data_IF_803637027411
#
_entry.id   IF_803637027411
#
_cell.length_a   1.000
_cell.length_b   1.000
_cell.length_c   1.000
_cell.angle_alpha   90.00
_cell.angle_beta   90.00
_cell.angle_gamma   90.00
#
_symmetry.space_group_name_H-M   'P 1'
#
loop_
_entity.id
_entity.type
_entity.pdbx_description
1 polymer ?
#
# COMPACT_ATOMS: atom_id res chain seq x y z
N UNK A 1 25.25 37.59 21.33
CA UNK A 1 24.44 36.45 22.02
C UNK A 1 24.42 35.09 20.98
N UNK A 2 24.29 33.76 21.97
CA UNK A 2 23.89 32.99 21.58
C UNK A 2 23.16 32.62 20.39
N UNK A 3 23.19 32.76 19.21
CA UNK A 3 21.98 32.39 18.58
C UNK A 3 20.99 31.30 19.05
N UNK A 4 19.37 31.22 19.79
CA UNK A 4 19.17 30.06 20.05
C UNK A 4 17.80 29.84 19.01
N UNK A 5 17.59 28.69 19.05
CA UNK A 5 16.16 28.22 18.20
C UNK A 5 15.34 28.84 18.36
N UNK A 6 15.18 29.32 20.06
CA UNK A 6 13.88 29.55 20.98
C UNK A 6 13.73 31.20 20.58
N UNK A 7 14.58 31.56 19.85
CA UNK A 7 14.31 33.22 19.85
C UNK A 7 13.69 33.34 18.50
N UNK A 8 12.87 33.99 18.10
CA UNK A 8 12.06 34.06 17.01
C UNK A 8 13.46 34.90 15.63
N UNK A 9 14.23 35.73 16.42
CA UNK A 9 15.54 36.44 15.61
C UNK A 9 16.58 34.47 15.02
N UNK A 10 16.77 33.41 15.40
CA UNK A 10 17.31 32.67 14.69
C UNK A 10 16.83 32.24 13.42
N UNK A 11 15.65 32.15 13.28
CA UNK A 11 14.59 31.90 12.02
C UNK A 11 14.63 33.13 11.10
N UNK A 12 15.71 32.77 9.82
CA UNK A 12 15.93 34.06 9.30
C UNK A 12 15.57 34.21 7.80
N UNK A 13 14.70 32.97 7.46
CA UNK A 13 14.31 32.63 6.58
C UNK A 13 12.98 33.82 5.85
N UNK A 14 13.43 34.62 4.79
CA UNK A 14 12.51 35.16 4.46
C UNK A 14 11.23 34.51 3.79
N UNK A 15 11.39 33.43 3.33
CA UNK A 15 9.92 32.51 2.41
C UNK A 15 9.59 31.85 3.41
N UNK A 16 9.35 31.82 4.91
CA UNK A 16 8.82 31.39 5.93
C UNK A 16 7.43 32.62 5.85
N UNK A 17 6.27 32.21 5.76
CA UNK A 17 5.31 33.09 6.10
C UNK A 17 3.81 32.36 5.63
N UNK A 18 2.54 32.80 6.23
CA UNK A 18 1.45 32.12 6.02
C UNK A 18 1.14 32.21 4.91
N UNK A 19 1.21 32.69 3.56
CA UNK A 19 0.53 32.15 2.04
C UNK A 19 1.70 30.79 1.90
N UNK A 20 2.71 30.90 1.88
CA UNK A 20 3.90 29.55 1.96
C UNK A 20 3.56 28.22 2.23
N UNK A 21 2.83 28.56 3.18
CA UNK A 21 2.60 27.55 4.31
C UNK A 21 1.32 27.07 3.92
N UNK A 22 0.47 27.99 3.91
CA UNK A 22 -1.11 27.64 3.40
C UNK A 22 -0.92 26.95 2.21
N UNK A 23 0.17 27.11 1.18
CA UNK A 23 -0.10 26.75 -0.29
C UNK A 23 0.56 25.08 -0.26
N UNK A 24 1.47 24.98 0.86
CA UNK A 24 1.98 23.75 1.09
C UNK A 24 0.70 22.53 2.05
N UNK A 25 0.32 23.42 2.95
CA UNK A 25 -1.12 22.73 3.59
C UNK A 25 -2.29 22.67 2.95
N UNK A 26 -2.66 23.11 1.86
CA UNK A 26 -3.84 22.46 0.82
C UNK A 26 -3.52 21.50 -0.12
N UNK A 27 -2.18 21.45 -0.28
CA UNK A 27 -1.74 20.35 -1.22
C UNK A 27 -1.71 19.22 -0.28
N UNK A 28 -1.25 19.22 0.72
CA UNK A 28 -1.39 17.95 1.59
C UNK A 28 -2.62 17.70 2.32
N UNK A 29 -3.37 18.73 2.33
CA UNK A 29 -4.78 18.20 2.83
C UNK A 29 -5.59 17.43 1.58
N UNK A 30 -5.64 17.86 0.43
CA UNK A 30 -6.30 16.46 -0.64
C UNK A 30 -5.15 15.40 -0.82
N UNK A 31 -3.85 15.44 -0.77
CA UNK A 31 -3.00 14.84 -0.58
C UNK A 31 -3.53 13.18 -0.07
N UNK A 32 -3.14 13.71 2.01
CA UNK A 32 -3.08 13.07 2.89
C UNK A 32 -4.73 12.29 2.98
N UNK A 33 -5.73 13.02 2.43
CA UNK A 33 -6.90 12.37 2.65
C UNK A 33 -7.11 11.42 1.53
N UNK A 34 -6.46 11.64 0.37
CA UNK A 34 -6.28 10.50 -1.17
C UNK A 34 -5.47 9.58 -0.16
N UNK A 35 -4.08 9.41 0.58
CA UNK A 35 -3.49 8.37 1.15
C UNK A 35 -4.32 7.73 2.38
N UNK A 36 -5.37 8.36 3.25
CA UNK A 36 -5.69 7.45 4.03
C UNK A 36 -6.84 6.98 3.46
N UNK A 37 -7.57 7.44 2.34
CA UNK A 37 -8.86 6.76 1.77
C UNK A 37 -8.50 5.37 1.19
N UNK A 38 -7.39 5.83 0.43
CA UNK A 38 -6.77 4.01 -0.34
C UNK A 38 -5.90 3.20 0.56
N UNK A 39 -5.59 4.07 1.71
CA UNK A 39 -4.39 2.86 2.81
C UNK A 39 -5.94 1.94 3.67
N UNK A 40 -7.28 3.21 3.24
CA UNK A 40 -8.29 1.91 4.26
C UNK A 40 -8.83 1.33 3.46
N UNK A 41 -9.22 1.44 1.71
CA UNK A 41 -9.23 0.13 0.77
C UNK A 41 -7.97 -0.72 0.87
N UNK A 42 -7.30 -0.36 0.75
CA UNK A 42 -5.93 -2.06 0.96
C UNK A 42 -6.12 -2.66 1.61
N UNK A 43 -6.36 -2.02 2.80
CA UNK A 43 -6.81 -2.92 4.18
C UNK A 43 -7.97 -3.67 4.44
N UNK A 44 -9.22 -2.91 4.01
CA UNK A 44 -10.37 -3.77 3.40
C UNK A 44 -10.21 -5.06 2.24
N UNK A 45 -9.11 -4.74 1.31
CA UNK A 45 -8.90 -5.73 0.14
C UNK A 45 -8.49 -6.90 0.81
N UNK A 46 -7.57 -7.16 1.93
CA UNK A 46 -7.22 -8.31 3.12
C UNK A 46 -8.60 -9.00 3.32
N UNK A 47 -9.55 -8.56 3.27
CA UNK A 47 -11.08 -9.03 4.11
C UNK A 47 -10.44 -9.40 5.24
N UNK A 48 -10.09 -8.30 6.06
CA UNK A 48 -9.55 -8.64 7.47
C UNK A 48 -11.05 -9.09 7.96
N UNK A 49 -12.41 -9.29 8.09
CA UNK A 49 -13.23 -9.72 8.79
C UNK A 49 -13.50 -10.84 8.03
N UNK A 50 -12.71 -11.49 7.35
CA UNK A 50 -13.25 -13.09 6.85
C UNK A 50 -12.65 -14.20 7.99
N UNK A 51 -11.61 -14.14 8.04
CA UNK A 51 -10.06 -15.09 8.50
C UNK A 51 -9.28 -14.38 9.51
N UNK A 52 -9.31 -15.28 10.92
CA UNK A 52 -7.42 -14.74 11.28
C UNK A 52 -6.20 -14.49 10.51
N UNK A 53 -6.55 -15.77 9.42
CA UNK A 53 -5.45 -15.32 8.52
C UNK A 53 -4.92 -14.06 7.39
N UNK A 54 -6.32 -13.73 7.32
CA UNK A 54 -6.19 -12.37 6.88
C UNK A 54 -5.84 -10.88 7.40
N UNK A 55 -6.77 -11.30 8.98
CA UNK A 55 -6.26 -9.73 9.43
C UNK A 55 -4.81 -9.99 9.79
N UNK A 56 -4.08 -8.89 10.01
CA UNK A 56 -3.06 -8.47 10.23
C UNK A 56 -2.51 -7.66 11.02
N UNK A 57 -4.00 -7.29 12.03
CA UNK A 57 -4.21 -6.04 13.06
C UNK A 57 -5.22 -6.28 13.85
N UNK A 58 -5.22 -7.86 14.68
CA UNK A 58 -6.44 -8.34 15.33
C UNK A 58 -6.57 -7.11 16.43
N UNK A 59 -7.87 -7.61 16.94
CA UNK A 59 -8.49 -6.37 17.92
C UNK A 59 -8.23 -4.77 17.77
N UNK A 60 -8.47 -4.20 16.27
CA UNK A 60 -8.90 -3.21 15.80
C UNK A 60 -10.10 -2.26 16.14
N UNK A 61 -11.45 -3.20 16.73
CA UNK A 61 -12.48 -2.61 17.41
C UNK A 61 -13.16 -1.58 16.61
N UNK A 62 -13.79 -0.62 16.89
CA UNK A 62 -14.71 0.29 15.69
C UNK A 62 -13.62 0.84 14.80
N UNK A 63 -12.36 0.81 14.99
CA UNK A 63 -11.98 0.99 13.70
C UNK A 63 -11.91 0.70 12.39
N UNK A 64 -12.64 -0.69 12.36
CA UNK A 64 -12.91 -1.61 11.59
C UNK A 64 -14.26 -1.18 10.77
N UNK A 65 -14.62 0.15 11.31
CA UNK A 65 -16.89 0.11 10.72
C UNK A 65 -16.79 0.56 9.35
N UNK A 66 -15.56 0.60 8.84
CA UNK A 66 -15.37 0.74 7.07
C UNK A 66 -15.24 -0.93 6.23
N UNK A 67 -15.49 -1.79 7.19
CA UNK A 67 -14.84 -2.89 6.28
C UNK A 67 -16.11 -3.37 5.85
N UNK A 68 -15.67 -4.01 4.45
CA UNK A 68 -16.45 -4.44 3.11
C UNK A 68 -15.84 -5.76 2.79
N UNK A 69 -17.14 -6.61 2.08
CA UNK A 69 -16.90 -7.79 0.83
C UNK A 69 -16.13 -7.22 -0.09
N UNK A 70 -14.68 -7.19 -0.29
CA UNK A 70 -13.61 -6.43 -1.19
C UNK A 70 -14.40 -7.04 -2.65
N UNK A 71 -14.47 -6.35 -3.30
CA UNK A 71 -15.41 -6.31 -4.90
C UNK A 71 -14.37 -7.10 -5.98
N UNK A 72 -14.64 -7.97 -6.59
CA UNK A 72 -13.84 -8.06 -8.14
C UNK A 72 -13.95 -7.63 -9.06
N UNK A 73 -15.01 -6.44 -9.38
CA UNK A 73 -14.73 -5.39 -10.56
C UNK A 73 -14.22 -4.07 -10.16
N UNK A 74 -14.09 -3.27 -10.76
CA UNK A 74 -13.15 -3.81 -12.16
C UNK A 74 -11.82 -4.72 -11.48
N UNK A 75 -11.45 -5.78 -12.66
CA UNK A 75 -10.61 -6.39 -12.54
C UNK A 75 -9.23 -5.58 -11.83
N UNK A 76 -8.60 -4.36 -12.32
CA UNK A 76 -7.26 -3.25 -11.76
C UNK A 76 -7.90 -2.88 -10.48
N UNK A 77 -8.98 -2.40 -9.99
CA UNK A 77 -9.62 -1.86 -9.22
C UNK A 77 -8.03 -1.53 -7.99
N UNK A 78 -7.50 -2.99 -7.26
CA UNK A 78 -6.43 -2.82 -6.37
C UNK A 78 -5.07 -2.41 -6.84
N UNK A 79 -4.84 -2.89 -8.74
CA UNK A 79 -3.48 -2.38 -8.79
C UNK A 79 -4.29 -0.62 -9.08
N UNK A 80 -4.68 0.62 -9.10
CA UNK A 80 -4.97 1.29 -8.79
C UNK A 80 -5.09 2.20 -7.55
N UNK A 81 -5.83 1.32 -7.10
CA UNK A 81 -6.02 1.73 -5.51
C UNK A 81 -4.42 2.20 -4.85
N UNK A 82 -4.26 0.80 -4.92
CA UNK A 82 -2.73 0.71 -4.08
C UNK A 82 -1.35 1.35 -4.83
N UNK A 83 -1.41 1.28 -6.40
CA UNK A 83 -0.79 2.27 -6.77
C UNK A 83 -0.67 3.63 -6.76
N UNK A 84 -1.53 4.18 -6.78
CA UNK A 84 -1.95 5.55 -6.06
C UNK A 84 -1.80 5.87 -4.47
N UNK A 85 -2.03 5.05 -3.73
CA UNK A 85 -1.55 5.13 -2.32
C UNK A 85 0.40 5.17 -2.56
N UNK A 86 0.84 4.73 -2.62
CA UNK A 86 2.20 4.36 -2.47
C UNK A 86 2.84 5.50 -3.84
N UNK A 87 2.07 5.79 -5.04
CA UNK A 87 2.81 6.65 -5.65
C UNK A 87 2.86 7.74 -5.03
N UNK A 88 1.55 8.19 -4.93
CA UNK A 88 1.48 9.85 -4.14
C UNK A 88 1.90 10.14 -2.96
N UNK A 89 1.97 8.83 -2.06
CA UNK A 89 3.18 8.87 -0.63
C UNK A 89 4.66 9.15 -0.75
N UNK A 90 5.20 8.69 -2.37
CA UNK A 90 6.60 9.12 -2.14
C UNK A 90 6.39 10.73 -3.02
N UNK A 91 5.63 10.90 -3.44
CA UNK A 91 5.24 12.62 -4.32
C UNK A 91 5.26 13.18 -3.38
N UNK A 92 4.35 12.97 -2.16
CA UNK A 92 4.14 14.31 -1.37
C UNK A 92 5.55 14.36 -0.63
N UNK A 93 6.37 13.46 -0.50
CA UNK A 93 8.02 13.63 0.48
C UNK A 93 8.02 14.94 0.97
N UNK A 94 8.41 15.57 -0.57
CA UNK A 94 8.90 17.40 -0.43
C UNK A 94 7.95 18.03 0.06
N UNK A 95 6.83 17.73 -0.12
CA UNK A 95 5.75 19.08 0.24
C UNK A 95 5.87 18.45 1.76
N UNK A 96 5.65 17.47 2.40
CA UNK A 96 5.59 17.29 3.89
C UNK A 96 6.97 18.09 4.24
N UNK A 97 8.24 17.85 3.77
CA UNK A 97 9.46 18.21 4.51
C UNK A 97 9.47 19.54 4.14
N UNK A 98 8.99 20.43 2.95
CA UNK A 98 9.25 22.08 2.79
C UNK A 98 8.23 22.39 4.18
N UNK A 99 6.55 21.79 4.27
CA UNK A 99 5.58 22.06 5.05
C UNK A 99 6.10 22.09 6.81
N UNK A 100 7.19 20.96 7.24
CA UNK A 100 7.73 20.78 8.29
C UNK A 100 8.58 22.24 8.60
N UNK A 101 9.02 22.40 7.60
CA UNK A 101 10.51 23.30 7.71
C UNK A 101 9.67 24.75 7.92
N UNK A 102 8.59 24.92 7.22
CA UNK A 102 8.16 26.37 6.83
C UNK A 102 7.43 26.42 8.68
N UNK A 103 7.33 25.60 9.26
CA UNK A 103 6.24 26.13 10.79
C UNK A 103 6.83 25.26 12.28
N UNK A 104 8.82 25.06 11.26
CA UNK A 104 9.76 24.70 12.37
C UNK A 104 9.65 25.91 13.55
N UNK A 105 9.50 26.90 13.57
CA UNK A 105 9.70 27.89 14.95
C UNK A 105 9.00 27.62 15.35
N UNK A 106 7.70 26.94 15.26
CA UNK A 106 6.56 27.13 16.37
C UNK A 106 7.13 25.97 17.12
N UNK A 107 7.56 24.75 16.97
CA UNK A 107 7.72 23.70 17.42
C UNK A 107 8.73 24.24 18.90
N UNK A 108 9.93 25.42 18.70
CA UNK A 108 10.38 26.04 19.64
C UNK A 108 10.04 27.21 20.11
N UNK A 109 8.63 27.74 20.17
CA UNK A 109 8.04 28.90 20.54
C UNK A 109 8.08 28.52 22.39
N UNK A 110 8.16 29.59 22.98
CA UNK A 110 8.32 29.86 24.64
C UNK A 110 7.13 31.05 25.02
N UNK A 111 6.52 30.43 26.63
CA UNK A 111 7.06 29.22 27.06
C UNK A 111 6.02 28.01 26.21
N UNK A 112 6.33 27.07 26.74
CA UNK A 112 6.05 25.93 26.01
C UNK A 112 4.37 25.29 26.31
N UNK A 113 3.96 25.99 27.20
CA UNK A 113 2.48 25.87 27.47
C UNK A 113 2.22 27.34 27.97
N UNK A 114 1.03 28.01 27.49
CA UNK A 114 0.41 29.41 27.82
C UNK A 114 -0.51 29.19 28.75
N UNK A 115 -1.58 27.93 28.57
CA UNK A 115 -2.67 27.63 29.20
C UNK A 115 -3.30 26.28 28.78
N UNK A 116 -3.77 25.27 29.55
CA UNK A 116 -4.15 23.82 28.96
C UNK A 116 -4.61 24.04 27.55
N UNK A 117 -5.33 24.85 26.98
CA UNK A 117 -5.85 24.89 25.84
C UNK A 117 -4.64 24.87 24.51
N UNK A 118 -3.28 26.21 24.77
CA UNK A 118 -2.73 25.67 24.36
C UNK A 118 -1.60 24.31 24.48
N UNK A 119 -1.72 23.74 25.60
CA UNK A 119 -1.14 22.94 25.85
C UNK A 119 -1.89 21.35 24.74
N UNK A 120 -2.97 21.63 25.18
CA UNK A 120 -3.88 20.58 24.27
C UNK A 120 -3.21 20.86 22.36
N UNK A 121 -3.32 21.53 22.40
CA UNK A 121 -2.90 22.25 20.98
C UNK A 121 -1.59 21.72 20.28
N UNK A 122 -0.54 21.90 21.15
CA UNK A 122 0.99 21.26 21.10
C UNK A 122 1.05 19.54 20.75
N UNK A 123 0.28 19.36 22.02
CA UNK A 123 0.18 17.72 21.85
C UNK A 123 -0.58 17.30 20.51
N UNK A 124 -1.58 17.53 20.30
CA UNK A 124 -2.37 18.21 18.88
C UNK A 124 -1.49 17.83 17.79
N UNK A 125 -0.25 19.34 17.67
CA UNK A 125 0.66 19.06 16.74
C UNK A 125 1.64 18.24 17.02
N UNK A 126 2.28 17.77 17.91
CA UNK A 126 3.27 16.55 18.23
C UNK A 126 2.70 15.07 17.50
N UNK A 127 1.28 14.72 17.51
CA UNK A 127 0.45 13.95 17.37
C UNK A 127 0.74 14.12 15.60
N UNK A 128 0.32 14.79 14.99
CA UNK A 128 0.09 15.17 13.63
C UNK A 128 1.62 15.50 12.94
N UNK A 129 2.56 15.92 13.30
CA UNK A 129 4.09 15.97 13.07
C UNK A 129 5.12 14.76 12.99
N UNK A 130 4.93 13.78 14.30
CA UNK A 130 5.34 12.45 14.77
C UNK A 130 4.54 11.45 13.94
N UNK A 131 3.07 11.60 13.62
CA UNK A 131 2.70 10.54 13.32
C UNK A 131 2.37 11.05 11.53
N UNK A 132 2.73 12.21 10.64
CA UNK A 132 3.17 12.19 9.84
C UNK A 132 4.93 11.78 8.63
N UNK A 133 4.95 12.17 10.19
CA UNK A 133 7.01 11.54 9.81
C UNK A 133 6.78 10.06 9.77
N UNK A 134 6.21 9.45 10.62
CA UNK A 134 6.09 7.58 11.27
C UNK A 134 5.24 7.47 9.84
N UNK A 135 4.44 7.70 9.59
CA UNK A 135 3.44 6.78 8.27
C UNK A 135 4.31 6.73 7.19
N UNK A 136 4.89 7.78 6.77
CA UNK A 136 5.92 8.44 5.31
C UNK A 136 7.22 7.70 5.87
N UNK A 137 7.52 7.41 7.03
CA UNK A 137 8.90 6.64 6.72
C UNK A 137 8.39 5.48 7.19
N UNK A 138 7.71 4.84 7.60
CA UNK A 138 6.87 3.47 7.90
C UNK A 138 6.34 2.64 6.20
N UNK A 139 5.51 3.88 5.73
CA UNK A 139 5.05 3.63 4.21
C UNK A 139 6.68 3.38 3.52
N UNK A 140 7.40 4.06 3.00
CA UNK A 140 8.95 4.02 2.50
C UNK A 140 9.66 2.56 2.74
N UNK A 141 9.70 2.34 4.13
CA UNK A 141 10.55 1.51 4.59
C UNK A 141 9.84 -0.40 3.95
N UNK A 142 8.51 -0.02 4.00
CA UNK A 142 7.41 -1.02 3.75
C UNK A 142 7.89 -1.22 2.18
N UNK A 143 7.81 -0.46 1.17
CA UNK A 143 7.82 -0.16 0.12
C UNK A 143 9.06 -0.75 -0.20
N UNK A 144 10.42 -0.52 0.56
CA UNK A 144 11.54 -0.46 0.11
C UNK A 144 11.99 -2.57 0.90
N UNK A 145 11.34 -3.26 1.43
CA UNK A 145 11.46 -4.12 1.81
C UNK A 145 12.50 -4.15 3.27
N UNK A 146 12.45 -2.97 3.54
CA UNK A 146 13.61 -2.62 4.78
C UNK A 146 13.10 -2.49 5.83
N UNK A 147 12.81 -3.76 6.95
CA UNK A 147 11.96 -3.66 8.19
C UNK A 147 12.93 -4.12 9.41
N UNK A 148 13.41 -2.70 9.29
CA UNK A 148 14.69 -2.38 10.48
C UNK A 148 14.04 -2.08 11.80
N UNK A 149 12.44 -1.76 12.09
CA UNK A 149 11.92 -1.69 13.27
C UNK A 149 11.36 -2.31 13.85
N UNK A 150 11.15 -3.03 15.27
CA UNK A 150 10.70 -3.90 16.11
C UNK A 150 9.17 -4.13 16.14
N UNK A 151 8.66 -4.79 15.17
CA UNK A 151 7.17 -5.29 15.37
C UNK A 151 6.89 -5.72 13.61
N UNK A 152 5.58 -5.63 13.69
CA UNK A 152 4.67 -5.72 12.54
C UNK A 152 4.33 -4.49 11.75
N UNK A 153 4.79 -4.17 10.74
CA UNK A 153 4.11 -3.00 9.91
C UNK A 153 2.81 -2.79 9.93
N UNK A 154 2.14 -4.27 10.09
CA UNK A 154 0.59 -3.79 9.14
C UNK A 154 0.00 -2.86 10.45
N UNK A 155 0.46 -3.24 12.27
CA UNK A 155 -0.71 -3.08 13.09
C UNK A 155 -0.12 -1.87 13.46
N UNK A 156 1.16 -1.42 13.20
CA UNK A 156 2.16 -0.29 13.20
C UNK A 156 1.38 0.90 12.26
N UNK A 157 1.43 0.59 11.05
CA UNK A 157 0.82 1.39 10.12
C UNK A 157 -0.47 1.94 10.46
N UNK A 158 -1.33 1.15 10.48
CA UNK A 158 -3.07 0.80 10.87
C UNK A 158 -3.08 1.75 12.10
N UNK A 159 -2.89 1.90 13.07
CA UNK A 159 -3.00 2.87 14.40
C UNK A 159 -2.12 4.00 14.51
N UNK A 160 -0.99 4.01 13.76
CA UNK A 160 -0.40 5.20 13.48
C UNK A 160 -1.12 6.02 12.44
N UNK A 161 -1.62 5.26 11.48
CA UNK A 161 -2.84 6.13 10.07
C UNK A 161 -3.80 6.71 10.91
N UNK A 162 -4.69 6.10 12.12
CA UNK A 162 -5.99 6.50 13.04
C UNK A 162 -5.53 7.46 13.64
N UNK A 163 -4.26 7.40 14.24
CA UNK A 163 -3.57 8.57 15.66
C UNK A 163 -3.37 9.78 14.63
N UNK A 164 -2.70 9.40 13.55
CA UNK A 164 -2.23 11.41 12.56
C UNK A 164 -3.54 11.25 11.81
N UNK A 165 -4.53 10.53 11.00
CA UNK A 165 -5.64 11.04 10.56
C UNK A 165 -6.30 12.10 11.56
N UNK A 166 -6.88 11.74 12.82
CA UNK A 166 -7.69 12.27 13.42
C UNK A 166 -6.49 13.52 13.83
N UNK A 167 -5.40 13.55 14.29
CA UNK A 167 -5.24 15.12 14.24
C UNK A 167 -4.81 15.52 13.68
N UNK A 168 -4.90 15.13 12.07
CA UNK A 168 -4.95 15.64 10.29
C UNK A 168 -6.01 16.43 10.56
N UNK A 169 -7.51 15.50 10.70
CA UNK A 169 -8.51 16.38 10.66
C UNK A 169 -9.17 17.27 11.53
N UNK A 170 -8.48 17.60 12.66
CA UNK A 170 -8.59 18.12 13.59
C UNK A 170 -7.85 19.24 13.11
N UNK A 171 -6.59 19.79 12.64
CA UNK A 171 -6.09 20.33 12.82
C UNK A 171 -6.44 21.36 10.93
N UNK A 172 -6.83 20.61 10.32
CA UNK A 172 -7.55 20.55 9.06
C UNK A 172 -8.74 21.66 9.25
N UNK A 173 -9.72 21.22 10.06
CA UNK A 173 -10.80 22.19 10.41
C UNK A 173 -10.44 23.41 11.11
N UNK A 174 -9.88 23.44 11.94
CA UNK A 174 -9.40 24.66 12.63
C UNK A 174 -8.41 25.75 11.70
N UNK A 175 -7.46 25.13 10.87
CA UNK A 175 -6.27 25.96 10.13
C UNK A 175 -6.93 25.92 8.74
N UNK A 176 -8.30 25.62 8.35
CA UNK A 176 -8.25 25.64 6.89
C UNK A 176 -9.18 27.05 6.41
N UNK A 177 -10.16 27.81 7.24
CA UNK A 177 -10.19 28.69 6.70
C UNK A 177 -9.17 29.95 6.91
N UNK A 178 -8.38 30.40 7.68
CA UNK A 178 -7.03 30.78 7.64
C UNK A 178 -6.05 30.13 6.38
N UNK A 179 -6.05 29.29 6.32
CA UNK A 179 -5.20 29.05 5.15
C UNK A 179 -6.09 29.57 4.05
N UNK A 180 -7.25 29.46 3.19
CA UNK A 180 -7.91 30.21 2.40
C UNK A 180 -7.40 31.84 2.58
N UNK A 181 -8.07 32.48 3.50
CA UNK A 181 -7.62 33.69 3.93
C UNK A 181 -6.14 34.00 3.40
N UNK A 182 -4.99 33.44 3.81
CA UNK A 182 -3.77 33.28 3.47
C UNK A 182 -3.82 33.15 1.62
N UNK A 183 -4.30 32.74 1.13
CA UNK A 183 -4.43 32.56 0.27
C UNK A 183 -4.71 33.01 -0.71
N UNK A 184 -5.95 33.75 -0.55
CA UNK A 184 -6.69 35.07 -0.91
C UNK A 184 -5.96 36.26 -0.84
N UNK A 185 -5.23 36.46 -0.33
CA UNK A 185 -4.04 37.61 0.48
C UNK A 185 -4.97 38.86 0.97
N UNK A 186 -5.75 38.22 1.54
CA UNK A 186 -7.34 39.07 2.57
C UNK A 186 -6.34 39.98 3.62
N UNK A 187 -5.28 39.38 4.50
CA UNK A 187 -4.96 39.84 5.38
C UNK A 187 -3.33 39.86 5.93
N UNK A 188 -2.26 40.75 6.20
CA UNK A 188 -1.40 40.46 6.47
C UNK A 188 -1.42 40.17 7.81
N UNK A 189 -2.18 39.54 8.66
CA UNK A 189 -2.32 39.16 9.79
C UNK A 189 -0.45 39.04 10.67
N UNK A 190 -0.35 39.65 11.51
CA UNK A 190 1.24 39.49 12.70
C UNK A 190 1.39 38.00 12.82
N UNK A 191 2.20 37.45 12.01
CA UNK A 191 2.73 35.73 12.23
C UNK A 191 3.88 35.74 12.50
N UNK A 192 4.14 34.57 13.58
CA UNK A 192 5.28 34.36 14.11
C UNK A 192 6.00 33.34 13.28
N UNK A 193 5.46 33.04 11.72
CA UNK A 193 6.79 32.32 11.11
C UNK A 193 7.04 33.13 10.21
N UNK A 194 6.84 35.13 10.15
CA UNK A 194 7.52 35.87 9.17
C UNK A 194 9.07 35.87 10.27
N UNK A 195 9.94 36.15 9.84
CA UNK A 195 11.19 36.78 10.69
C UNK A 195 11.07 38.26 10.91
N UNK A 196 11.13 38.09 12.15
CA UNK A 196 11.35 40.39 13.24
C UNK A 196 13.17 40.32 12.07
N UNK A 197 14.14 39.49 11.70
CA UNK A 197 15.01 40.04 11.12
C UNK A 197 15.76 38.87 9.89
N UNK A 198 14.76 39.31 8.89
CA UNK A 198 15.25 38.29 7.21
C UNK A 198 16.31 38.39 7.30
N UNK A 199 17.01 36.94 6.88
CA UNK A 199 18.57 37.56 5.92
C UNK A 199 17.50 37.81 4.36
N UNK A 200 19.04 38.06 3.57
CA UNK A 200 18.51 37.59 1.95
C UNK A 200 18.33 36.63 1.65
N UNK A 201 17.08 37.00 0.84
CA UNK A 201 16.84 35.43 0.52
C UNK A 201 17.27 34.38 -0.56
N UNK A 202 17.76 32.81 -0.43
CA UNK A 202 18.82 32.51 -1.04
C UNK A 202 18.11 31.93 -2.47
N UNK A 203 16.93 32.09 -2.10
CA UNK A 203 16.26 31.50 -3.54
C UNK A 203 14.86 32.51 -3.26
N UNK A 204 13.75 32.52 -4.47
CA UNK A 204 12.61 33.77 -4.96
C UNK A 204 11.54 33.11 -4.32
N UNK A 205 10.16 33.08 -3.76
CA UNK A 205 9.40 32.31 -3.34
C UNK A 205 8.95 31.41 -4.73
N UNK A 206 9.01 32.21 -5.52
CA UNK A 206 8.67 31.09 -7.17
C UNK A 206 9.89 29.97 -6.88
N UNK A 207 10.93 30.19 -6.64
CA UNK A 207 12.32 29.44 -6.79
C UNK A 207 11.99 27.98 -5.77
N UNK A 208 11.13 28.41 -4.73
CA UNK A 208 11.29 27.76 -3.57
C UNK A 208 9.55 26.51 -3.71
N UNK A 209 8.94 27.43 -4.75
CA UNK A 209 7.63 26.23 -5.18
C UNK A 209 8.41 25.70 -6.09
N UNK A 210 9.14 25.63 -7.20
CA UNK A 210 10.09 24.86 -8.22
C UNK A 210 10.96 23.94 -7.53
N UNK A 211 11.52 24.48 -6.49
CA UNK A 211 11.87 23.42 -5.74
C UNK A 211 11.07 22.30 -5.29
N UNK A 212 10.06 22.60 -5.02
CA UNK A 212 9.42 21.59 -3.86
C UNK A 212 8.59 20.98 -4.90
N UNK A 213 7.99 21.53 -6.11
CA UNK A 213 7.04 20.61 -6.70
C UNK A 213 8.27 20.23 -7.89
N UNK A 214 9.41 20.53 -8.37
CA UNK A 214 9.73 19.83 -8.97
C UNK A 214 10.72 18.39 -8.12
N UNK A 215 11.08 18.68 -7.65
CA UNK A 215 11.15 17.38 -6.12
C UNK A 215 9.93 16.34 -6.32
N UNK A 216 8.62 17.29 -6.22
CA UNK A 216 7.70 15.91 -6.34
C UNK A 216 7.43 15.61 -7.82
N UNK A 217 7.51 16.25 -8.48
CA UNK A 217 7.78 15.60 -9.44
C UNK A 217 8.59 14.59 -10.01
N UNK A 218 9.69 14.84 -10.06
CA UNK A 218 11.24 14.05 -9.77
C UNK A 218 10.68 12.59 -8.81
N UNK A 219 10.43 12.64 -8.07
CA UNK A 219 10.28 11.70 -7.27
C UNK A 219 8.56 10.88 -8.00
N UNK A 220 7.81 11.55 -8.45
CA UNK A 220 6.71 11.07 -9.07
C UNK A 220 7.06 10.17 -10.74
N UNK A 221 7.95 10.93 -11.66
CA UNK A 221 8.19 10.20 -12.34
C UNK A 221 9.33 8.98 -12.18
N UNK A 222 10.13 9.03 -10.87
CA UNK A 222 10.96 7.63 -10.74
C UNK A 222 10.33 7.03 -9.78
N UNK A 223 9.43 7.11 -9.74
CA UNK A 223 8.18 5.94 -9.21
C UNK A 223 7.02 5.30 -9.59
N UNK A 224 6.07 6.52 -10.57
CA UNK A 224 4.81 5.68 -10.99
C UNK A 224 5.21 4.66 -12.00
N UNK A 225 6.42 4.97 -12.63
CA UNK A 225 6.77 3.57 -13.99
C UNK A 225 6.49 2.39 -13.25
N UNK A 226 6.56 1.69 -11.84
CA UNK A 226 6.13 0.63 -11.53
C UNK A 226 5.30 -0.26 -11.46
N UNK A 227 3.94 0.66 -11.61
CA UNK A 227 2.81 0.38 -12.25
C UNK A 227 2.59 -0.17 -13.27
N UNK A 228 3.37 -0.19 -14.50
CA UNK A 228 3.21 -0.45 -16.02
C UNK A 228 4.41 -1.06 -16.27
N UNK A 229 4.29 -2.23 -17.34
CA UNK A 229 5.34 -2.71 -17.88
C UNK A 229 6.36 -2.35 -19.17
N UNK A 230 7.12 -2.62 -19.45
CA UNK A 230 7.96 -2.01 -20.71
C UNK A 230 9.00 -1.17 -20.10
N UNK A 231 8.79 -0.07 -21.30
CA UNK A 231 9.74 1.29 -21.09
C UNK A 231 9.36 2.02 -20.29
N UNK A 232 7.63 2.26 -19.67
CA UNK A 232 7.57 3.01 -18.36
C UNK A 232 7.73 2.29 -17.02
N UNK A 233 8.39 1.24 -16.99
CA UNK A 233 8.97 0.56 -15.53
C UNK A 233 10.33 1.14 -15.19
N UNK A 234 10.72 0.89 -16.16
CA UNK A 234 12.56 1.49 -16.43
C UNK A 234 12.64 2.88 -15.70
N UNK A 235 11.40 3.66 -15.75
CA UNK A 235 11.57 5.22 -15.11
C UNK A 235 11.49 5.13 -13.29
N UNK A 236 11.10 3.64 -13.13
CA UNK A 236 10.68 3.66 -11.60
C UNK A 236 12.50 3.52 -10.82
N UNK A 237 13.43 3.85 -11.41
CA UNK A 237 14.87 3.44 -10.42
C UNK A 237 14.87 3.99 -9.07
N UNK A 238 13.78 4.46 -8.39
CA UNK A 238 14.03 4.89 -7.09
C UNK A 238 13.14 3.37 -6.31
N UNK A 239 12.65 2.64 -7.04
CA UNK A 239 11.55 1.73 -6.07
C UNK A 239 12.64 0.63 -6.03
N UNK A 240 12.09 -0.52 -5.52
CA UNK A 240 11.92 -1.97 -5.86
C UNK A 240 11.01 -2.42 -6.91
N UNK A 241 11.64 -3.35 -7.55
CA UNK A 241 11.06 -4.08 -8.77
C UNK A 241 10.81 -2.80 -9.89
N UNK A 242 11.18 -1.58 -9.98
CA UNK A 242 11.66 -1.13 -11.08
C UNK A 242 12.68 -1.00 -11.56
N UNK A 243 12.90 -0.95 -12.86
CA UNK A 243 13.95 -1.42 -14.04
C UNK A 243 13.27 -2.20 -15.21
N UNK A 244 14.42 -2.73 -16.06
CA UNK A 244 13.68 -3.90 -16.85
C UNK A 244 12.98 -5.32 -15.87
N UNK A 245 12.31 -5.91 -16.62
CA UNK A 245 11.48 -7.26 -16.00
C UNK A 245 12.63 -8.46 -16.44
N UNK A 246 12.35 -9.17 -14.93
CA UNK A 246 13.67 -9.94 -14.97
C UNK A 246 13.79 -11.08 -15.91
N UNK A 247 12.89 -11.13 -16.76
CA UNK A 247 13.16 -11.69 -17.98
C UNK A 247 12.25 -12.06 -19.03
N UNK A 248 12.45 -12.28 -20.35
CA UNK A 248 12.08 -11.45 -21.98
C UNK A 248 11.32 -12.56 -22.58
N UNK A 249 11.05 -14.09 -21.46
CA UNK A 249 9.56 -15.21 -22.13
C UNK A 249 8.34 -14.56 -21.23
N UNK A 250 7.64 -15.94 -21.31
CA UNK A 250 6.23 -15.50 -20.91
C UNK A 250 5.90 -15.54 -19.49
N UNK A 251 7.31 -15.74 -18.76
CA UNK A 251 7.21 -15.91 -17.26
C UNK A 251 8.21 -15.04 -17.11
N UNK A 252 8.28 -13.34 -17.56
CA UNK A 252 9.32 -12.81 -17.66
C UNK A 252 8.95 -11.45 -16.80
N UNK A 253 7.43 -11.12 -16.22
CA UNK A 253 7.15 -10.45 -15.51
C UNK A 253 8.05 -10.44 -14.17
N UNK A 254 7.41 -9.21 -13.69
CA UNK A 254 8.24 -9.39 -11.83
C UNK A 254 7.85 -10.07 -10.96
N UNK A 255 8.21 -10.60 -9.82
CA UNK A 255 8.09 -11.48 -9.08
C UNK A 255 8.02 -10.66 -7.64
N UNK A 256 7.47 -11.62 -6.42
CA UNK A 256 7.85 -10.60 -5.27
C UNK A 256 8.53 -11.54 -4.57
N UNK A 257 8.50 -12.71 -4.53
CA UNK A 257 8.87 -13.88 -3.60
C UNK A 257 9.67 -14.93 -4.67
N UNK A 258 10.92 -15.11 -4.30
CA UNK A 258 10.98 -16.72 -5.21
C UNK A 258 10.93 -18.25 -4.41
N UNK A 259 10.90 -18.95 -5.40
CA UNK A 259 10.86 -20.45 -4.65
C UNK A 259 11.86 -20.81 -4.11
N UNK A 260 13.15 -20.13 -3.84
CA UNK A 260 14.01 -20.28 -3.06
C UNK A 260 14.35 -19.95 -1.80
N UNK A 261 13.67 -18.46 -1.82
CA UNK A 261 13.45 -17.84 -1.11
C UNK A 261 12.28 -18.01 -0.02
N UNK A 262 11.14 -18.51 -0.20
CA UNK A 262 10.13 -19.14 0.23
C UNK A 262 10.42 -20.93 0.98
N UNK A 263 11.49 -21.62 0.24
CA UNK A 263 11.84 -22.68 1.05
C UNK A 263 11.17 -23.50 0.63
N UNK A 264 10.88 -23.28 -1.11
CA UNK A 264 10.16 -24.89 -2.10
C UNK A 264 11.45 -25.26 -2.66
N UNK A 265 11.49 -26.46 -2.09
CA UNK A 265 11.92 -27.85 -3.42
C UNK A 265 11.59 -27.94 -4.66
N UNK A 266 12.38 -28.34 -5.22
CA UNK A 266 11.45 -29.24 -6.77
C UNK A 266 11.00 -30.32 -6.62
N UNK A 267 11.32 -30.93 -5.43
CA UNK A 267 11.00 -32.51 -5.53
C UNK A 267 9.36 -32.31 -4.57
N UNK A 268 9.40 -31.35 -4.17
CA UNK A 268 7.92 -31.26 -3.28
C UNK A 268 6.73 -30.81 -4.50
N UNK A 269 7.53 -29.92 -5.60
CA UNK A 269 6.51 -29.63 -6.87
C UNK A 269 6.48 -31.00 -7.74
N UNK A 270 7.10 -31.75 -7.76
CA UNK A 270 7.30 -32.80 -9.01
C UNK A 270 6.22 -33.58 -9.30
N UNK A 271 5.56 -34.16 -10.19
CA UNK A 271 4.75 -34.45 -10.40
C UNK A 271 4.27 -36.04 -9.60
N UNK A 272 4.98 -36.57 -9.16
CA UNK A 272 4.95 -37.64 -8.37
C UNK A 272 4.84 -37.30 -7.08
N UNK A 273 5.21 -35.98 -6.30
CA UNK A 273 5.13 -35.69 -5.11
C UNK A 273 3.71 -34.94 -4.58
N UNK A 274 3.54 -34.07 -5.60
CA UNK A 274 2.56 -33.03 -5.31
C UNK A 274 1.42 -33.24 -5.57
N UNK A 275 0.43 -32.64 -4.59
CA UNK A 275 -0.65 -33.21 -4.94
C UNK A 275 -1.82 -31.92 -4.16
N UNK A 276 -2.35 -31.37 -5.42
CA UNK A 276 -3.31 -30.45 -4.13
C UNK A 276 -4.75 -31.56 -3.55
N UNK A 277 -4.89 -30.62 -2.53
CA UNK A 277 -5.90 -31.52 -1.20
C UNK A 277 -7.01 -30.47 -1.59
N UNK A 278 -8.14 -30.83 -1.85
CA UNK A 278 -9.64 -29.99 -2.03
C UNK A 278 -10.20 -30.86 -0.80
N UNK A 279 -10.49 -30.00 0.03
CA UNK A 279 -11.49 -30.42 1.77
C UNK A 279 -12.60 -29.29 1.27
N UNK A 280 -13.96 -30.22 1.34
CA UNK A 280 -15.49 -29.68 1.09
C UNK A 280 -16.39 -31.02 2.32
N UNK A 281 -17.38 -29.99 1.45
CA UNK A 281 -19.05 -31.15 2.25
C UNK A 281 -19.02 -32.04 1.95
N UNK A 282 -18.48 -32.85 1.03
CA UNK A 282 -18.57 -34.11 0.68
C UNK A 282 -17.20 -35.33 0.93
N UNK A 283 -16.56 -34.22 1.54
CA UNK A 283 -14.92 -34.91 2.26
C UNK A 283 -13.81 -34.08 1.23
N UNK A 284 -12.52 -35.06 1.22
CA UNK A 284 -11.72 -34.83 0.55
C UNK A 284 -11.10 -35.08 -0.48
N UNK A 285 -10.82 -34.54 -1.79
CA UNK A 285 -10.31 -34.54 -3.18
C UNK A 285 -8.73 -34.86 -2.95
N UNK A 286 -8.11 -35.45 -3.98
CA UNK A 286 -6.88 -35.15 -4.25
C UNK A 286 -6.46 -35.30 -5.38
N UNK A 287 -5.95 -34.17 -6.27
CA UNK A 287 -5.43 -34.12 -7.54
C UNK A 287 -4.40 -33.96 -7.83
N UNK A 288 -3.48 -34.86 -8.81
CA UNK A 288 -2.49 -34.83 -9.03
C UNK A 288 -2.18 -33.50 -10.42
N UNK A 289 -1.00 -32.41 -10.55
CA UNK A 289 -0.87 -31.54 -11.72
C UNK A 289 -1.80 -32.32 -12.98
N UNK A 290 -1.26 -33.39 -13.68
CA UNK A 290 -1.98 -34.60 -14.63
C UNK A 290 -3.55 -34.18 -14.34
N UNK A 291 -4.26 -34.50 -13.31
CA UNK A 291 -5.44 -34.89 -13.18
C UNK A 291 -6.44 -33.12 -13.68
N UNK A 292 -5.70 -32.18 -12.97
CA UNK A 292 -6.32 -30.84 -13.05
C UNK A 292 -6.15 -30.83 -14.85
N UNK A 293 -4.90 -30.27 -15.53
CA UNK A 293 -4.97 -30.59 -16.87
C UNK A 293 -6.40 -31.56 -17.36
N UNK A 294 -6.92 -32.52 -17.21
CA UNK A 294 -7.70 -32.73 -17.60
C UNK A 294 -9.39 -32.22 -17.26
N UNK A 295 -9.36 -31.16 -16.35
CA UNK A 295 -10.31 -30.72 -16.24
C UNK A 295 -10.96 -29.26 -17.28
N UNK A 296 -12.11 -28.65 -17.01
CA UNK A 296 -12.00 -27.85 -18.16
C UNK A 296 -10.92 -26.47 -17.21
N UNK A 297 -10.01 -26.23 -19.21
CA UNK A 297 -9.47 -24.90 -18.83
C UNK A 297 -10.07 -23.75 -18.95
N UNK A 298 -9.86 -22.42 -18.50
CA UNK A 298 -10.16 -21.57 -18.40
C UNK A 298 -9.27 -20.27 -18.40
N UNK A 299 -9.46 -19.23 -19.41
CA UNK A 299 -8.26 -18.49 -19.31
C UNK A 299 -9.18 -17.00 -18.81
N UNK A 300 -8.10 -16.15 -18.00
CA UNK A 300 -8.17 -14.93 -17.50
C UNK A 300 -7.14 -13.61 -17.72
N UNK A 301 -7.39 -12.80 -18.33
CA UNK A 301 -6.30 -11.64 -18.25
C UNK A 301 -6.36 -10.70 -17.06
N UNK A 302 -5.53 -11.06 -16.07
CA UNK A 302 -5.66 -10.55 -15.11
C UNK A 302 -4.03 -10.10 -14.60
N UNK A 303 -3.99 -8.45 -13.95
CA UNK A 303 -2.84 -8.13 -13.21
C UNK A 303 -2.52 -8.78 -12.28
N UNK A 304 -1.47 -8.86 -11.92
CA UNK A 304 -0.43 -8.83 -10.31
C UNK A 304 -0.29 -7.27 -9.76
N UNK A 305 -0.70 -7.27 -8.73
CA UNK A 305 -0.87 -5.93 -7.97
C UNK A 305 -0.21 -6.12 -6.44
N UNK A 306 1.03 -5.62 -6.22
CA UNK A 306 1.62 -6.25 -5.37
C UNK A 306 1.13 -5.11 -4.02
N UNK A 307 1.06 -6.05 -2.88
CA UNK A 307 1.51 -4.17 -1.58
C UNK A 307 2.35 -3.28 -1.44
N UNK A 308 3.72 -3.76 -2.07
CA UNK A 308 4.78 -2.80 -2.19
C UNK A 308 4.52 -1.47 -3.21
N UNK A 309 3.12 -1.76 -3.95
CA UNK A 309 2.95 -0.89 -5.14
C UNK A 309 3.08 -0.40 -6.43
N UNK A 310 4.00 -1.97 -7.16
CA UNK A 310 4.37 -2.54 -8.45
C UNK A 310 3.43 -3.79 -8.66
N UNK A 311 3.09 -3.38 -9.69
CA UNK A 311 2.15 -4.26 -10.66
C UNK A 311 1.96 -4.64 -11.74
N UNK A 312 1.59 -5.26 -12.29
CA UNK A 312 2.05 -5.74 -14.26
C UNK A 312 0.76 -5.17 -14.69
N UNK A 313 0.86 -5.13 -16.33
CA UNK A 313 -0.27 -5.26 -17.05
C UNK A 313 -1.14 -6.61 -16.35
N UNK A 314 -1.80 -7.06 -17.76
CA UNK A 314 -2.48 -7.68 -17.64
C UNK A 314 -2.29 -9.64 -18.11
N UNK A 315 -2.01 -10.02 -17.21
CA UNK A 315 -1.18 -11.44 -17.62
C UNK A 315 -1.91 -12.48 -17.83
N UNK A 316 -2.08 -13.47 -19.01
CA UNK A 316 -3.10 -14.28 -20.09
C UNK A 316 -2.86 -15.43 -18.80
N UNK A 317 -3.53 -15.66 -17.79
CA UNK A 317 -3.58 -17.09 -16.92
C UNK A 317 -4.34 -17.97 -17.51
N UNK A 318 -4.13 -19.51 -17.35
CA UNK A 318 -5.03 -20.21 -17.60
C UNK A 318 -4.75 -21.46 -16.54
N UNK A 319 -6.07 -21.86 -16.08
CA UNK A 319 -6.30 -22.69 -15.28
C UNK A 319 -7.62 -23.50 -14.75
N UNK A 320 -7.83 -24.07 -13.90
CA UNK A 320 -9.36 -24.67 -13.30
C UNK A 320 -9.72 -22.98 -12.82
N UNK A 321 -11.43 -23.34 -12.63
CA UNK A 321 -11.82 -22.21 -12.04
C UNK A 321 -12.24 -22.37 -10.74
N UNK A 322 -11.82 -21.65 -9.59
CA UNK A 322 -11.98 -22.17 -8.09
C UNK A 322 -13.78 -22.47 -7.40
N UNK A 323 -14.48 -22.23 -8.13
CA UNK A 323 -16.11 -22.62 -8.61
C UNK A 323 -16.11 -23.80 -8.97
N UNK A 324 -15.04 -24.24 -10.24
CA UNK A 324 -15.34 -25.82 -10.20
C UNK A 324 -14.66 -26.85 -9.50
N UNK A 325 -13.70 -26.56 -8.83
CA UNK A 325 -13.37 -26.70 -7.79
C UNK A 325 -14.00 -27.41 -6.80
N UNK A 326 -14.77 -25.55 -6.42
CA UNK A 326 -15.67 -26.25 -4.83
C UNK A 326 -16.60 -27.16 -5.76
N UNK A 327 -17.18 -27.05 -6.52
CA UNK A 327 -18.07 -28.44 -7.17
C UNK A 327 -17.24 -29.97 -6.82
N UNK A 328 -16.38 -30.14 -6.91
CA UNK A 328 -15.80 -31.32 -6.86
C UNK A 328 -15.81 -31.90 -5.62
N UNK A 329 -15.78 -31.33 -4.44
CA UNK A 329 -16.21 -30.99 -3.08
C UNK A 329 -18.04 -30.91 -2.39
N UNK A 330 -18.09 -30.62 -3.78
CA UNK A 330 -19.98 -30.55 -3.15
C UNK A 330 -20.76 -29.83 -3.24
N UNK A 331 -19.94 -28.13 -3.39
CA UNK A 331 -20.68 -27.01 -3.55
C UNK A 331 -21.12 -26.77 -4.70
N UNK A 332 -22.84 -26.44 -5.19
CA UNK A 332 -22.93 -26.15 -6.19
C UNK A 332 -22.32 -24.41 -6.15
N UNK A 333 -22.94 -23.50 -5.27
CA UNK A 333 -22.92 -22.16 -5.02
C UNK A 333 -21.58 -21.78 -4.39
N UNK A 334 -20.37 -21.46 -4.88
CA UNK A 334 -18.80 -21.62 -4.33
C UNK A 334 -18.93 -21.16 -2.44
N UNK A 335 -18.35 -21.21 -1.59
CA UNK A 335 -18.19 -20.64 -0.45
C UNK A 335 -16.73 -20.04 -0.45
N UNK A 336 -16.71 -18.85 0.88
CA UNK A 336 -15.46 -19.17 1.45
C UNK A 336 -14.60 -19.67 0.94
N UNK A 337 -13.21 -19.73 1.12
CA UNK A 337 -12.07 -20.84 0.93
C UNK A 337 -10.77 -20.46 1.69
N UNK A 338 -10.37 -21.24 2.34
CA UNK A 338 -8.94 -21.29 3.22
C UNK A 338 -8.22 -22.11 1.84
N UNK A 339 -6.88 -21.08 1.45
CA UNK A 339 -5.82 -21.50 0.32
C UNK A 339 -4.56 -21.80 1.46
N UNK A 340 -3.90 -23.03 0.93
CA UNK A 340 -2.84 -23.25 1.94
C UNK A 340 -1.53 -23.12 0.76
N UNK A 341 -0.66 -22.76 1.33
CA UNK A 341 0.94 -22.58 0.05
C UNK A 341 1.64 -24.03 0.88
N UNK A 342 2.29 -24.15 0.24
CA UNK A 342 3.72 -25.58 0.45
C UNK A 342 5.02 -24.69 1.00
N UNK A 343 5.04 -23.52 0.98
CA UNK A 343 5.53 -22.37 1.74
C UNK A 343 5.61 -22.20 3.15
N UNK A 344 7.31 -22.61 3.88
CA UNK A 344 7.67 -22.92 5.12
C UNK A 344 7.45 -21.91 6.39
N UNK A 345 7.85 -20.48 5.99
CA UNK A 345 7.17 -19.60 6.57
C UNK A 345 7.03 -18.13 6.00
N UNK A 346 6.60 -17.32 6.82
CA UNK A 346 6.22 -16.10 6.80
C UNK A 346 4.50 -15.87 6.71
N UNK A 347 3.77 -14.50 6.62
CA UNK A 347 2.60 -14.31 7.15
C UNK A 347 1.91 -14.54 6.06
N UNK A 348 1.68 -14.69 4.57
CA UNK A 348 1.30 -15.32 3.65
C UNK A 348 1.14 -16.64 3.02
N UNK A 349 1.75 -17.56 4.05
CA UNK A 349 1.46 -19.17 3.38
C UNK A 349 -0.05 -19.36 3.42
N UNK A 350 -0.91 -18.64 3.87
CA UNK A 350 -2.49 -18.81 4.29
C UNK A 350 -2.89 -17.56 3.53
N UNK A 351 -4.40 -17.76 3.10
CA UNK A 351 -4.90 -16.63 2.93
C UNK A 351 -6.13 -17.02 2.45
N UNK A 352 -7.08 -16.82 2.86
CA UNK A 352 -8.76 -16.74 2.59
C UNK A 352 -9.59 -15.56 1.62
N UNK A 353 -10.23 -16.71 1.08
CA UNK A 353 -10.60 -15.62 -0.25
C UNK A 353 -12.48 -15.94 -0.06
N UNK A 354 -13.18 -14.70 -0.33
CA UNK A 354 -14.48 -14.50 -0.08
C UNK A 354 -15.13 -15.37 -1.08
N UNK A 355 -16.46 -16.07 -0.67
CA UNK A 355 -17.42 -16.52 -1.52
C UNK A 355 -17.42 -15.67 -2.72
N UNK A 356 -17.81 -14.66 -3.14
CA UNK A 356 -17.24 -13.45 -3.96
C UNK A 356 -16.31 -13.81 -5.06
N UNK A 357 -15.41 -13.83 -4.22
CA UNK A 357 -13.83 -13.88 -4.86
C UNK A 357 -13.94 -15.16 -5.76
N UNK A 358 -14.30 -16.13 -5.43
CA UNK A 358 -14.43 -17.92 -5.34
C UNK A 358 -15.29 -18.03 -6.78
N UNK A 359 -16.24 -17.58 -6.16
CA UNK A 359 -17.55 -17.59 -7.69
C UNK A 359 -17.31 -16.99 -8.92
N UNK A 360 -16.01 -16.02 -8.59
CA UNK A 360 -15.99 -15.13 -9.81
C UNK A 360 -15.80 -15.88 -11.08
N UNK A 361 -16.20 -15.92 -11.98
CA UNK A 361 -15.97 -16.60 -13.43
C UNK A 361 -14.69 -16.65 -14.23
N UNK A 362 -14.03 -15.24 -13.48
CA UNK A 362 -11.97 -15.10 -13.45
C UNK A 362 -11.42 -15.73 -12.55
N UNK A 363 -12.12 -15.86 -11.11
CA UNK A 363 -11.21 -16.44 -10.35
C UNK A 363 -10.44 -18.31 -10.95
N UNK A 364 -9.30 -18.00 -10.79
CA UNK A 364 -8.38 -19.24 -11.32
C UNK A 364 -7.46 -19.86 -10.21
N UNK A 365 -7.44 -21.57 -10.52
CA UNK A 365 -5.94 -21.93 -9.90
C UNK A 365 -5.02 -22.34 -11.00
N UNK A 366 -4.66 -21.22 -10.89
CA UNK A 366 -3.47 -21.40 -12.79
C UNK A 366 -2.61 -22.18 -12.43
N UNK A 367 -2.24 -22.71 -13.68
CA UNK A 367 -1.32 -23.76 -13.98
C UNK A 367 -0.28 -23.87 -15.30
N UNK A 368 -0.58 -22.31 -15.71
CA UNK A 368 -0.09 -21.81 -16.97
C UNK A 368 -0.20 -20.25 -17.01
N UNK A 369 0.76 -19.46 -17.69
CA UNK A 369 1.06 -18.20 -17.90
C UNK A 369 1.20 -17.59 -19.08
N UNK A 370 1.13 -16.82 -19.67
CA UNK A 370 1.03 -16.69 -21.63
C UNK A 370 1.33 -17.43 -22.44
N UNK A 371 0.77 -18.34 -22.42
CA UNK A 371 0.96 -19.92 -22.72
C UNK A 371 2.24 -20.94 -22.14
N UNK A 372 2.91 -20.75 -21.66
CA UNK A 372 3.51 -21.30 -21.05
C UNK A 372 3.43 -21.60 -19.33
N UNK A 373 4.16 -23.08 -19.14
CA UNK A 373 3.49 -23.77 -17.70
C UNK A 373 4.41 -22.60 -16.37
N UNK A 374 3.82 -22.87 -15.54
CA UNK A 374 4.23 -21.45 -14.44
C UNK A 374 5.52 -22.05 -14.22
N UNK A 375 6.44 -20.95 -14.10
CA UNK A 375 8.10 -21.44 -13.33
C UNK A 375 8.09 -21.16 -12.16
N UNK A 376 8.83 -22.53 -11.28
CA UNK A 376 9.18 -21.91 -10.18
C UNK A 376 8.43 -20.99 -8.77
N UNK A 377 9.09 -19.69 -9.70
CA UNK A 377 9.33 -18.49 -8.98
C UNK A 377 7.65 -17.70 -9.14
N UNK A 378 7.02 -18.20 -10.24
CA UNK A 378 5.62 -18.12 -10.77
C UNK A 378 4.63 -18.30 -10.09
N UNK A 379 5.03 -19.72 -9.05
CA UNK A 379 4.18 -21.02 -8.15
C UNK A 379 4.04 -22.02 -9.02
N UNK A 380 4.90 -22.50 -9.78
CA UNK A 380 4.74 -24.09 -9.69
C UNK A 380 4.59 -25.07 -9.17
N UNK A 381 3.78 -25.92 -9.10
CA UNK A 381 2.56 -26.60 -10.30
C UNK A 381 1.29 -25.85 -9.92
N UNK A 382 1.01 -24.77 -9.61
CA UNK A 382 -0.14 -24.38 -9.32
C UNK A 382 -0.24 -22.70 -8.55
N UNK A 383 -0.69 -21.71 -8.98
CA UNK A 383 -1.24 -20.73 -8.13
C UNK A 383 -2.57 -19.98 -7.83
N UNK A 384 -3.02 -19.35 -6.98
CA UNK A 384 -4.21 -18.58 -7.28
C UNK A 384 -4.43 -17.19 -8.01
N UNK A 385 -5.46 -16.87 -8.91
CA UNK A 385 -5.64 -15.50 -9.24
C UNK A 385 -6.70 -15.14 -9.30
N UNK A 386 -7.04 -14.53 -8.72
CA UNK A 386 -8.64 -13.39 -8.31
C UNK A 386 -8.05 -11.74 -8.78
N UNK A 387 -8.93 -11.97 -9.16
CA UNK A 387 -9.49 -9.82 -10.14
C UNK A 387 -9.80 -8.98 -8.55
N UNK A 388 -8.86 -8.06 -8.88
CA UNK A 388 -8.94 -6.71 -7.86
C UNK A 388 -8.40 -7.26 -6.49
N UNK A 389 -7.70 -8.55 -6.46
CA UNK A 389 -7.11 -8.79 -4.93
C UNK A 389 -5.90 -8.22 -4.83
N UNK A 390 -5.41 -8.05 -3.77
CA UNK A 390 -3.82 -7.91 -3.35
C UNK A 390 -3.12 -8.73 -3.97
N UNK A 391 -2.00 -9.12 -4.16
CA UNK A 391 -0.96 -9.89 -4.46
C UNK A 391 -0.68 -11.12 -3.86
N UNK A 392 -0.85 -10.82 -2.47
CA UNK A 392 -0.68 -11.68 -1.29
C UNK A 392 -1.55 -12.72 -1.07
N UNK A 393 -2.64 -12.63 -1.14
CA UNK A 393 -3.95 -13.10 -1.47
C UNK A 393 -3.71 -14.14 -2.98
N UNK A 394 -3.19 -13.75 -4.18
CA UNK A 394 -3.17 -15.07 -5.12
C UNK A 394 -1.69 -15.74 -4.65
N UNK A 395 -1.93 -16.32 -4.00
CA UNK A 395 -1.54 -17.84 -2.92
C UNK A 395 -0.44 -18.41 -3.94
N UNK A 396 0.98 -18.57 -4.32
CA UNK A 396 1.66 -19.46 -4.79
C UNK A 396 2.17 -21.07 -4.46
N UNK A 397 2.14 -21.69 -5.04
CA UNK A 397 2.70 -22.96 -4.76
C UNK A 397 1.68 -23.94 -3.51
N UNK A 398 0.26 -23.59 -4.47
CA UNK A 398 -0.50 -24.11 -3.32
C UNK A 398 -0.77 -25.83 -3.41
N UNK A 399 -1.02 -25.86 -2.35
CA UNK A 399 -1.12 -27.22 -1.54
C UNK A 399 -2.26 -27.81 -1.31
N UNK A 400 -3.12 -27.10 -0.35
CA UNK A 400 -4.68 -27.30 -0.23
C UNK A 400 -5.88 -26.35 -0.34
N UNK A 401 -6.80 -26.68 -0.66
CA UNK A 401 -7.71 -25.58 -0.45
C UNK A 401 -9.14 -26.02 0.76
N UNK A 402 -9.34 -25.81 1.36
CA UNK A 402 -10.99 -26.02 1.95
C UNK A 402 -11.53 -24.92 1.69
N UNK A 403 -12.82 -25.78 1.65
CA UNK A 403 -14.10 -25.16 1.32
C UNK A 403 -15.32 -24.93 2.28
N UNK A 404 -15.69 -24.11 2.95
CA UNK A 404 -16.45 -23.67 3.78
C UNK A 404 -16.43 -23.48 5.56
N UNK A 405 -15.10 -23.74 5.89
CA UNK A 405 -14.88 -23.65 7.13
C UNK A 405 -12.96 -22.45 6.89
N UNK A 406 -13.81 -21.83 7.84
CA UNK A 406 -12.42 -20.35 7.64
C UNK A 406 -12.44 -20.11 9.01
#
# INVERSE_FOLDING_TARGET
MRRSPFSPAFWRSPLRGPWFTSVLGVVLLGGITVLFVTGLLSYAAYNPGLSPVNDKTPDKGILGFYLFAWPTDPSWLYRLTQGVHVTLGLTLIPVLLAKLWSVVPRLFALPPARSLAHALERISLLLLVGGGLFEFVTGVLNVQLDYVFPGSFYPLHFYGAWVFFAAFLAHAVLKLPMALRNLRGLRQEHSDLVSPEPAEPTVSRRGALWLVGGGSLLLFATSAGRSFDGPLRQTAVLTPHGGPEPGTGPNGFQINKTAAYAGIRTVETSEDAWRLVLTGRTGTVRLSRADLLQLPLHSSALPIACVEGWSTSDQWWRGVRLRDLAGLVGYDDPPDVLVESLQRHGAFRRAALRANQTGDPRSLLALSVNGEDLTPDHGHPARIIVPAAPGVLNTKWVARMTFGDL
#
